data_IF_108152533058
#
_entry.id   IF_108152533058
#
_cell.length_a   1.000
_cell.length_b   1.000
_cell.length_c   1.000
_cell.angle_alpha   90.00
_cell.angle_beta   90.00
_cell.angle_gamma   90.00
#
_symmetry.space_group_name_H-M   'P 1'
#
loop_
_entity.id
_entity.type
_entity.pdbx_description
1 polymer ?
#
# COMPACT_ATOMS: atom_id res chain seq x y z
N UNK A 1 2.69 27.47 7.91
CA UNK A 1 3.19 27.78 6.20
C UNK A 1 1.58 26.99 5.46
N UNK A 2 1.01 27.66 4.98
CA UNK A 2 -0.26 27.82 4.36
C UNK A 2 0.27 27.76 3.06
N UNK A 3 -1.20 27.32 2.49
CA UNK A 3 -1.15 27.52 0.98
C UNK A 3 -0.76 26.68 0.20
N UNK A 4 -1.16 25.41 -0.41
CA UNK A 4 -1.10 24.61 -1.54
C UNK A 4 -2.93 23.91 -1.84
N UNK A 5 -3.99 24.43 -2.15
CA UNK A 5 -4.88 24.31 -2.31
C UNK A 5 -4.78 23.26 -3.72
N UNK A 6 -3.85 22.52 -3.90
CA UNK A 6 -4.25 21.30 -4.72
C UNK A 6 -5.53 21.19 -5.75
N UNK A 7 -5.90 22.26 -6.50
CA UNK A 7 -6.89 21.92 -7.37
C UNK A 7 -6.39 21.53 -8.52
N UNK A 8 -6.11 20.06 -8.47
CA UNK A 8 -6.04 19.46 -10.21
C UNK A 8 -7.17 18.51 -10.40
N UNK A 9 -7.96 18.96 -11.14
CA UNK A 9 -9.40 18.85 -11.21
C UNK A 9 -9.75 19.37 -12.48
N UNK A 10 -10.07 19.08 -13.51
CA UNK A 10 -10.89 19.13 -14.56
C UNK A 10 -10.56 20.50 -15.69
N UNK A 11 -9.42 20.09 -16.89
CA UNK A 11 -9.52 20.39 -18.56
C UNK A 11 -10.67 20.08 -18.76
N UNK A 12 -12.19 20.07 -18.82
CA UNK A 12 -12.49 20.35 -20.25
C UNK A 12 -13.11 21.12 -21.10
N UNK A 13 -12.57 21.51 -21.78
CA UNK A 13 -12.77 22.78 -22.67
C UNK A 13 -13.15 22.51 -24.24
N UNK A 14 -14.36 22.54 -24.87
CA UNK A 14 -14.01 22.12 -26.11
C UNK A 14 -15.46 21.15 -26.31
N UNK A 15 -16.88 21.44 -26.74
CA UNK A 15 -17.21 19.92 -27.38
C UNK A 15 -16.65 19.76 -28.83
N UNK A 16 -16.82 18.14 -28.79
CA UNK A 16 -17.28 17.59 -30.09
C UNK A 16 -17.20 16.06 -30.42
N UNK A 17 -18.31 14.80 -30.73
CA UNK A 17 -18.06 13.93 -30.53
C UNK A 17 -17.03 13.01 -31.24
N UNK A 18 -16.57 12.31 -29.86
CA UNK A 18 -15.26 11.59 -30.34
C UNK A 18 -15.09 10.50 -29.12
N UNK A 19 -15.35 9.04 -29.82
CA UNK A 19 -15.16 7.47 -29.03
C UNK A 19 -13.99 8.14 -27.81
N UNK A 20 -15.21 7.58 -26.72
CA UNK A 20 -13.80 7.95 -25.24
C UNK A 20 -12.74 6.88 -25.62
N UNK A 21 -11.74 7.60 -25.96
CA UNK A 21 -10.50 6.73 -25.91
C UNK A 21 -9.79 6.21 -24.67
N UNK A 22 -10.32 4.86 -24.07
CA UNK A 22 -10.48 4.59 -23.26
C UNK A 22 -8.54 3.90 -22.83
N UNK A 23 -8.23 4.08 -23.60
CA UNK A 23 -6.26 3.61 -23.61
C UNK A 23 -6.10 5.30 -23.46
N UNK A 24 -6.12 6.12 -24.04
CA UNK A 24 -5.83 7.70 -23.70
C UNK A 24 -5.92 7.91 -21.75
N UNK A 25 -7.05 7.88 -21.78
CA UNK A 25 -7.68 7.95 -20.42
C UNK A 25 -6.78 7.32 -19.20
N UNK A 26 -6.56 6.11 -20.13
CA UNK A 26 -6.02 5.00 -18.65
C UNK A 26 -4.46 5.47 -18.22
N UNK A 27 -3.83 5.97 -19.91
CA UNK A 27 -2.50 6.58 -19.80
C UNK A 27 -2.21 7.35 -18.78
N UNK A 28 -3.54 8.28 -19.46
CA UNK A 28 -3.45 9.78 -18.69
C UNK A 28 -3.49 9.81 -16.62
N UNK A 29 -4.62 8.62 -16.36
CA UNK A 29 -4.78 7.98 -15.00
C UNK A 29 -3.75 7.70 -14.22
N UNK A 30 -2.77 7.29 -15.21
CA UNK A 30 -1.60 6.82 -14.61
C UNK A 30 -0.13 7.64 -14.66
N UNK A 31 -0.30 8.99 -15.18
CA UNK A 31 0.50 9.56 -15.01
C UNK A 31 1.35 10.56 -13.44
N UNK A 32 1.90 10.05 -12.82
CA UNK A 32 2.27 10.58 -11.72
C UNK A 32 3.63 12.33 -11.91
N UNK A 33 3.46 12.79 -10.93
CA UNK A 33 4.35 14.15 -11.39
C UNK A 33 5.46 13.51 -10.87
N UNK A 34 6.64 14.57 -11.51
CA UNK A 34 8.29 14.11 -11.10
C UNK A 34 8.11 14.37 -9.37
N UNK A 35 7.55 15.10 -8.66
CA UNK A 35 7.68 15.19 -7.46
C UNK A 35 7.62 14.01 -6.72
N UNK A 36 6.43 13.54 -6.79
CA UNK A 36 5.80 12.97 -6.01
C UNK A 36 6.08 11.23 -6.64
N UNK A 37 6.82 11.07 -7.72
CA UNK A 37 7.80 10.15 -7.95
C UNK A 37 9.09 10.00 -7.68
N UNK A 38 9.54 11.32 -6.99
CA UNK A 38 10.52 10.97 -6.21
C UNK A 38 10.32 10.77 -4.74
N UNK A 39 9.25 11.13 -4.75
CA UNK A 39 9.75 10.74 -3.13
C UNK A 39 8.62 9.12 -2.60
N UNK A 40 8.01 8.80 -4.08
CA UNK A 40 8.20 7.08 -3.72
C UNK A 40 9.42 6.69 -4.10
N UNK A 41 10.56 7.03 -4.57
CA UNK A 41 11.83 5.80 -5.38
C UNK A 41 12.43 6.26 -3.59
N UNK A 42 12.27 7.61 -3.04
CA UNK A 42 13.52 7.89 -2.20
C UNK A 42 12.68 7.37 -0.71
N UNK A 43 11.88 6.40 -0.61
CA UNK A 43 10.65 6.24 0.20
C UNK A 43 9.66 7.10 1.21
N UNK A 44 10.08 8.26 0.54
CA UNK A 44 9.04 9.30 2.12
C UNK A 44 8.26 9.44 2.31
N UNK A 45 7.59 9.55 3.47
CA UNK A 45 6.36 9.74 3.99
C UNK A 45 5.36 11.10 3.38
N UNK A 46 4.66 10.12 1.87
CA UNK A 46 4.17 11.15 1.42
C UNK A 46 2.71 11.80 2.23
N UNK A 47 1.98 11.22 3.09
CA UNK A 47 1.33 11.37 4.14
C UNK A 47 1.61 10.80 5.49
N UNK A 48 1.68 11.87 6.51
CA UNK A 48 1.83 11.73 7.75
C UNK A 48 0.28 10.96 8.22
N UNK A 49 -0.03 9.43 8.07
CA UNK A 49 -0.92 9.28 8.50
C UNK A 49 -1.46 8.69 10.37
N UNK A 50 -1.81 9.38 10.79
CA UNK A 50 -2.02 9.30 12.66
C UNK A 50 -3.73 8.27 12.43
N UNK A 51 -3.67 7.00 12.73
CA UNK A 51 -2.54 5.96 13.01
C UNK A 51 -1.50 5.64 11.52
N UNK A 52 -0.73 5.19 11.67
CA UNK A 52 -0.38 4.31 10.32
C UNK A 52 -0.62 3.49 9.70
N UNK A 53 -0.94 3.58 8.83
CA UNK A 53 -2.05 2.67 7.92
C UNK A 53 -0.95 1.32 7.57
N UNK A 54 -0.66 0.33 7.47
CA UNK A 54 0.27 -0.28 7.00
C UNK A 54 -0.32 -1.64 5.85
N UNK A 55 -0.18 -1.69 4.88
CA UNK A 55 -0.55 -3.20 4.33
C UNK A 55 0.05 -4.11 4.52
N UNK A 56 -0.97 -5.07 5.44
CA UNK A 56 -0.61 -6.63 5.71
C UNK A 56 -0.27 -7.50 4.49
N UNK A 57 0.66 -8.08 4.47
CA UNK A 57 1.21 -9.06 3.60
C UNK A 57 -0.20 -10.21 3.44
N UNK A 58 -0.52 -10.49 2.80
CA UNK A 58 -1.43 -11.69 2.40
C UNK A 58 -1.08 -12.74 1.71
N UNK A 59 -0.86 -13.80 2.23
CA UNK A 59 -0.38 -15.27 1.73
C UNK A 59 -0.91 -16.69 1.49
N UNK A 60 -0.81 -17.08 0.72
CA UNK A 60 -1.33 -18.55 0.71
C UNK A 60 -1.21 -19.53 1.92
N UNK A 61 -1.38 -20.35 2.09
CA UNK A 61 -0.73 -21.13 3.43
C UNK A 61 0.39 -21.71 2.70
N UNK A 62 1.19 -21.61 3.59
CA UNK A 62 3.03 -21.74 3.10
C UNK A 62 3.36 -20.97 1.90
N UNK A 63 3.03 -20.31 1.45
CA UNK A 63 3.09 -19.07 -0.02
C UNK A 63 4.30 -17.82 0.60
N UNK A 64 4.60 -17.84 2.21
CA UNK A 64 4.99 -17.37 2.66
C UNK A 64 7.02 -16.98 1.80
N UNK A 65 7.48 -16.09 1.09
CA UNK A 65 8.86 -15.87 0.83
C UNK A 65 9.51 -16.14 2.17
N UNK A 66 10.30 -17.12 2.22
CA UNK A 66 11.30 -17.38 2.92
C UNK A 66 12.44 -17.99 2.69
N UNK A 67 13.75 -16.87 2.60
CA UNK A 67 15.38 -17.08 2.45
C UNK A 67 15.42 -18.54 3.50
N UNK A 68 16.28 -19.57 3.09
CA UNK A 68 17.12 -20.56 3.44
C UNK A 68 18.32 -20.57 3.30
N UNK A 69 18.96 -20.52 4.39
CA UNK A 69 20.48 -20.30 4.92
C UNK A 69 20.94 -21.85 5.33
N UNK A 70 21.97 -22.39 5.22
CA UNK A 70 22.28 -23.84 5.72
C UNK A 70 22.38 -24.18 7.16
N UNK A 71 21.98 -23.07 7.99
CA UNK A 71 21.48 -23.33 9.60
C UNK A 71 20.25 -23.25 9.60
N UNK A 72 19.34 -22.50 9.12
CA UNK A 72 18.35 -22.21 9.02
C UNK A 72 17.03 -23.29 8.50
N UNK A 73 17.48 -24.26 7.55
CA UNK A 73 16.80 -24.87 6.78
C UNK A 73 15.90 -25.64 6.95
N UNK A 74 16.25 -26.40 8.16
CA UNK A 74 15.42 -27.57 8.95
C UNK A 74 14.46 -26.71 10.31
N UNK A 75 14.64 -25.45 10.69
CA UNK A 75 13.79 -24.92 11.39
C UNK A 75 12.46 -23.89 10.83
N UNK A 76 12.43 -23.63 9.66
CA UNK A 76 12.08 -22.89 8.77
C UNK A 76 11.36 -24.49 7.63
N UNK A 77 11.24 -24.70 8.28
CA UNK A 77 10.84 -26.08 6.97
C UNK A 77 9.72 -27.22 8.28
N UNK A 78 10.35 -26.93 9.62
CA UNK A 78 9.47 -27.28 10.38
C UNK A 78 8.02 -26.74 10.84
N UNK A 79 8.45 -25.50 11.17
CA UNK A 79 7.76 -24.22 11.85
C UNK A 79 7.90 -22.86 10.61
N UNK A 80 6.97 -22.53 10.32
CA UNK A 80 6.80 -21.28 9.51
C UNK A 80 7.23 -20.14 10.43
N UNK A 81 7.79 -18.96 9.92
CA UNK A 81 7.75 -17.98 10.66
C UNK A 81 6.45 -17.20 10.68
N UNK A 82 5.90 -16.46 11.52
CA UNK A 82 4.36 -15.93 11.97
C UNK A 82 4.94 -14.52 10.86
N UNK A 83 3.77 -14.67 10.39
CA UNK A 83 3.46 -13.09 8.96
C UNK A 83 3.25 -12.38 9.81
N UNK A 84 3.08 -11.18 9.81
CA UNK A 84 2.80 -9.67 10.29
C UNK A 84 1.01 -9.95 10.02
N UNK A 85 0.40 -10.66 9.49
CA UNK A 85 -0.79 -10.34 9.42
C UNK A 85 -1.03 -11.37 10.72
N UNK A 86 -0.55 -12.55 10.80
CA UNK A 86 -0.76 -13.66 12.42
C UNK A 86 -0.59 -12.68 13.19
N UNK A 87 0.41 -12.35 13.74
CA UNK A 87 0.91 -11.54 14.54
C UNK A 87 -0.04 -10.58 15.05
N UNK A 88 -0.48 -10.00 13.84
CA UNK A 88 -1.82 -8.47 14.26
C UNK A 88 -2.70 -9.53 14.59
N UNK A 89 -3.45 -10.65 14.36
CA UNK A 89 -4.16 -11.35 15.21
C UNK A 89 -3.63 -11.94 15.99
N UNK A 90 -3.00 -12.53 16.93
CA UNK A 90 -2.37 -12.38 18.21
C UNK A 90 -2.25 -11.32 18.59
N UNK A 91 -1.73 -9.82 18.33
CA UNK A 91 -2.32 -8.66 19.03
C UNK A 91 -3.39 -7.98 19.00
N UNK A 92 -4.39 -8.58 18.12
CA UNK A 92 -5.90 -8.22 18.66
C UNK A 92 -6.26 -8.98 19.42
N UNK A 93 -5.81 -10.16 20.15
CA UNK A 93 -6.32 -11.42 21.06
C UNK A 93 -6.34 -10.90 22.26
N UNK A 94 -4.46 -10.00 22.38
CA UNK A 94 -4.04 -10.23 23.67
C UNK A 94 -4.21 -7.95 24.39
N UNK A 95 -4.65 -7.28 22.98
CA UNK A 95 -4.82 -5.89 23.24
C UNK A 95 -6.28 -5.55 22.93
N UNK A 96 -7.18 -5.01 23.85
CA UNK A 96 -7.98 -4.46 23.68
C UNK A 96 -8.03 -3.14 22.52
N UNK A 97 -6.74 -2.17 22.71
CA UNK A 97 -6.98 -1.11 22.20
C UNK A 97 -7.05 -1.22 20.60
N UNK A 98 -6.20 -2.45 20.39
CA UNK A 98 -6.13 -2.87 18.53
C UNK A 98 -7.22 -3.34 18.26
N UNK A 99 -7.79 -3.93 19.15
CA UNK A 99 -9.42 -4.31 18.39
C UNK A 99 -10.16 -3.35 17.98
N UNK A 100 -10.08 -1.93 18.56
CA UNK A 100 -10.62 -0.88 18.14
C UNK A 100 -10.59 0.07 17.06
N UNK A 101 -9.68 -0.33 16.16
CA UNK A 101 -8.79 -0.41 15.14
C UNK A 101 -9.78 -0.48 13.80
N UNK A 102 -10.58 -0.13 13.30
CA UNK A 102 -11.42 -0.22 12.45
C UNK A 102 -11.05 0.51 11.54
N UNK A 103 -11.57 0.01 9.76
CA UNK A 103 -11.30 0.70 8.40
C UNK A 103 -12.62 1.63 8.56
N UNK A 104 -12.52 2.82 8.80
CA UNK A 104 -14.20 3.87 8.59
C UNK A 104 -14.08 4.02 7.31
#
# INVERSE_FOLDING_TARGET
MCEQRKRYGSFRSGNTTASNEEVTQYQLGNYISNNEAVWRILSFSIHERYPTVVHLAVHLENGQRVYFTSENVRPRAMSPLPTTLTEFFTLCRNDAFARTLLYS
#
